data_IF_894821720854
#
_entry.id   IF_894821720854
#
_cell.length_a   1.000
_cell.length_b   1.000
_cell.length_c   1.000
_cell.angle_alpha   90.00
_cell.angle_beta   90.00
_cell.angle_gamma   90.00
#
_symmetry.space_group_name_H-M   'P 1'
#
loop_
_entity.id
_entity.type
_entity.pdbx_description
1 polymer ?
#
# COMPACT_ATOMS: atom_id res chain seq x y z
N UNK A 1 8.38 1.25 -4.91
CA UNK A 1 8.51 0.80 -4.38
C UNK A 1 9.76 0.69 -3.59
N UNK A 2 10.74 0.60 -2.08
CA UNK A 2 11.61 0.97 -1.93
C UNK A 2 12.39 -0.36 -2.40
N UNK A 3 12.19 -1.46 -2.20
CA UNK A 3 12.95 -2.35 -3.01
C UNK A 3 13.72 -2.01 -4.34
N UNK A 4 12.98 -1.49 -5.22
CA UNK A 4 12.87 -0.44 -6.79
C UNK A 4 14.15 0.08 -6.85
N UNK A 5 13.82 1.25 -5.72
CA UNK A 5 15.03 2.40 -5.97
C UNK A 5 16.30 1.84 -5.26
N UNK A 6 16.03 1.32 -4.30
CA UNK A 6 17.45 0.38 -3.38
C UNK A 6 18.42 -0.31 -4.70
N UNK A 7 17.60 -1.07 -5.28
CA UNK A 7 18.09 -2.04 -6.26
C UNK A 7 18.46 -1.14 -7.39
N UNK A 8 18.16 0.06 -7.52
CA UNK A 8 19.15 0.87 -8.73
C UNK A 8 20.21 1.77 -8.14
N UNK A 9 19.73 2.20 -6.93
CA UNK A 9 20.82 2.87 -5.97
C UNK A 9 22.16 2.09 -5.95
N UNK A 10 21.59 0.87 -5.65
CA UNK A 10 23.23 -0.27 -5.07
C UNK A 10 23.87 -0.58 -6.48
N UNK A 11 23.17 -0.95 -7.54
CA UNK A 11 24.08 -0.47 -9.13
C UNK A 11 24.45 0.85 -9.26
N UNK A 12 24.69 2.02 -7.99
CA UNK A 12 25.02 3.12 -8.76
C UNK A 12 24.31 3.55 -10.28
N UNK A 13 22.88 3.67 -9.91
CA UNK A 13 22.18 4.07 -11.56
C UNK A 13 21.61 5.35 -11.33
N UNK A 14 21.61 5.79 -10.16
CA UNK A 14 20.80 6.80 -9.69
C UNK A 14 21.82 7.93 -9.13
N UNK A 15 21.71 9.21 -9.61
CA UNK A 15 22.41 10.50 -9.39
C UNK A 15 22.07 10.57 -7.68
N UNK A 16 23.70 11.13 -7.03
CA UNK A 16 23.83 10.61 -5.36
C UNK A 16 22.82 11.60 -4.93
N UNK A 17 22.40 11.76 -3.74
CA UNK A 17 21.41 12.74 -3.25
C UNK A 17 20.39 13.58 -4.02
N UNK A 18 19.59 12.68 -4.74
CA UNK A 18 18.65 12.81 -5.39
C UNK A 18 17.19 12.18 -5.18
N UNK A 19 17.20 11.51 -4.21
CA UNK A 19 16.38 10.08 -3.69
C UNK A 19 15.54 11.20 -2.93
N UNK A 20 14.65 11.19 -3.32
CA UNK A 20 13.22 11.80 -2.18
C UNK A 20 11.85 10.86 -2.31
N UNK A 21 11.53 10.69 -1.04
CA UNK A 21 9.80 10.42 -0.56
C UNK A 21 9.25 11.13 -1.68
N UNK A 22 8.08 10.70 -2.00
CA UNK A 22 7.15 11.61 -2.91
C UNK A 22 5.61 11.32 -2.33
N UNK A 23 5.66 10.41 -2.16
CA UNK A 23 4.10 9.98 -1.37
C UNK A 23 4.25 9.00 -0.28
N UNK A 24 3.14 8.87 0.34
CA UNK A 24 3.46 7.61 1.15
C UNK A 24 1.21 6.25 1.31
N UNK A 25 1.51 5.99 1.38
CA UNK A 25 -0.08 5.01 1.69
C UNK A 25 -0.49 4.54 2.70
N UNK A 26 -1.66 4.10 3.10
CA UNK A 26 -2.05 3.33 4.32
C UNK A 26 -2.70 2.15 3.69
N UNK A 27 -2.63 0.99 4.09
CA UNK A 27 -3.66 -0.36 4.01
C UNK A 27 -4.62 -0.54 4.86
N UNK A 28 -5.49 -0.77 4.29
CA UNK A 28 -7.18 -0.81 5.29
C UNK A 28 -7.23 -2.29 4.85
N UNK A 29 -8.34 -2.78 5.14
CA UNK A 29 -9.57 -3.94 5.30
C UNK A 29 -10.66 -3.25 4.96
N UNK A 30 -11.28 -3.83 3.71
CA UNK A 30 -12.13 -3.71 3.34
C UNK A 30 -13.17 -4.86 3.19
N UNK A 31 -14.93 -4.45 3.60
CA UNK A 31 -15.69 -5.81 3.17
C UNK A 31 -16.85 -4.74 1.96
N UNK A 32 -17.52 -6.04 1.46
CA UNK A 32 -18.76 -5.49 0.43
C UNK A 32 -19.50 -4.52 1.22
N UNK A 33 -20.32 -3.56 0.77
CA UNK A 33 -21.64 -2.54 1.48
C UNK A 33 -22.73 -3.37 2.43
N UNK A 34 -22.80 -4.69 1.53
CA UNK A 34 -23.57 -5.62 2.29
C UNK A 34 -23.20 -6.65 2.79
N UNK A 35 -21.79 -6.66 3.20
CA UNK A 35 -21.08 -7.43 4.38
C UNK A 35 -21.65 -7.00 5.80
N UNK A 36 -21.69 -8.08 6.49
CA UNK A 36 -22.19 -8.34 7.80
C UNK A 36 -21.10 -8.14 8.87
N UNK A 37 -19.55 -8.40 8.03
CA UNK A 37 -18.44 -8.65 9.34
C UNK A 37 -17.86 -7.09 9.80
N UNK A 38 -17.51 -6.88 10.74
CA UNK A 38 -16.96 -5.95 11.47
C UNK A 38 -15.97 -6.74 12.38
N UNK A 39 -14.82 -5.32 11.83
CA UNK A 39 -13.75 -5.76 13.02
C UNK A 39 -13.64 -4.60 14.37
N UNK A 40 -13.66 -4.90 15.34
CA UNK A 40 -13.58 -3.96 16.66
C UNK A 40 -11.72 -4.15 16.55
N UNK A 41 -11.15 -4.91 16.70
CA UNK A 41 -9.70 -4.98 16.61
C UNK A 41 -9.52 -6.23 15.49
N UNK A 42 -8.00 -6.38 15.12
CA UNK A 42 -7.21 -7.15 13.94
C UNK A 42 -7.13 -8.78 14.67
N UNK A 43 -7.45 -8.95 15.40
CA UNK A 43 -7.15 -10.52 15.78
C UNK A 43 -8.88 -10.64 15.30
N UNK A 44 -10.18 -10.02 15.69
CA UNK A 44 -10.85 -10.58 14.83
C UNK A 44 -11.10 -11.29 13.54
N UNK A 45 -10.03 -11.15 12.65
CA UNK A 45 -9.47 -11.62 11.66
C UNK A 45 -9.81 -12.95 11.42
N UNK A 46 -9.01 -13.80 12.91
CA UNK A 46 -9.13 -15.04 12.91
C UNK A 46 -10.43 -15.94 13.58
N UNK A 47 -11.25 -15.31 14.42
CA UNK A 47 -12.17 -15.37 14.97
C UNK A 47 -13.71 -15.21 13.85
N UNK A 48 -13.85 -14.52 13.30
CA UNK A 48 -15.03 -14.12 12.21
C UNK A 48 -15.30 -14.92 11.25
N UNK A 49 -16.77 -15.00 11.15
CA UNK A 49 -16.82 -15.93 10.08
C UNK A 49 -17.00 -14.67 7.88
N UNK A 50 -15.72 -15.56 7.09
CA UNK A 50 -15.85 -15.19 6.29
C UNK A 50 -15.16 -15.69 5.44
N UNK A 51 -15.19 -16.08 4.08
CA UNK A 51 -15.36 -17.12 3.48
C UNK A 51 -13.60 -16.96 2.95
N UNK A 52 -13.37 -16.17 2.37
CA UNK A 52 -11.91 -15.41 1.90
C UNK A 52 -11.37 -14.29 2.71
N UNK A 53 -10.27 -14.00 3.15
CA UNK A 53 -9.26 -13.25 3.05
C UNK A 53 -8.46 -12.34 1.43
N UNK A 54 -9.18 -11.79 0.69
CA UNK A 54 -8.69 -11.15 -0.37
C UNK A 54 -7.04 -10.47 -0.34
N UNK A 55 -6.30 -10.87 -0.51
CA UNK A 55 -5.00 -9.81 -0.35
C UNK A 55 -4.28 -10.02 -1.99
N UNK A 56 -3.56 -9.17 -2.51
CA UNK A 56 -2.27 -8.90 -3.23
C UNK A 56 -0.89 -10.04 -2.33
N UNK A 57 -1.05 -10.81 -3.42
CA UNK A 57 0.04 -11.57 -3.35
C UNK A 57 1.37 -11.67 -2.55
N UNK A 58 1.47 -12.33 -1.69
CA UNK A 58 2.16 -11.69 -0.30
C UNK A 58 3.87 -11.85 -0.30
N UNK A 59 4.11 -12.57 -1.34
CA UNK A 59 5.93 -13.09 -1.45
C UNK A 59 6.42 -12.07 -3.02
N UNK A 60 5.17 -11.64 -3.77
CA UNK A 60 5.22 -11.17 -4.97
C UNK A 60 4.95 -9.64 -5.18
N UNK A 61 4.06 -9.48 -4.39
CA UNK A 61 3.14 -8.37 -4.77
C UNK A 61 3.33 -6.82 -3.73
N UNK A 62 3.90 -5.49 -3.66
CA UNK A 62 4.02 -4.56 -2.47
C UNK A 62 3.16 -4.54 -1.47
N UNK A 63 2.21 -4.56 -1.65
CA UNK A 63 1.25 -4.50 -0.75
C UNK A 63 0.65 -5.90 -0.51
N UNK A 64 0.83 -6.59 -0.86
CA UNK A 64 0.94 -8.14 -0.03
C UNK A 64 1.81 -8.27 0.55
N UNK A 65 2.96 -7.97 0.51
CA UNK A 65 4.32 -7.92 1.48
C UNK A 65 4.35 -7.36 2.76
N UNK A 66 4.17 -5.88 2.24
CA UNK A 66 3.28 -5.07 4.14
C UNK A 66 2.04 -5.72 4.66
N UNK A 67 0.73 -5.80 3.98
CA UNK A 67 -0.27 -6.96 4.15
C UNK A 67 0.83 -7.88 5.83
N UNK A 68 1.09 -8.89 4.53
CA UNK A 68 2.11 -10.17 5.79
C UNK A 68 2.77 -9.69 6.89
N UNK A 69 3.78 -8.46 6.57
CA UNK A 69 4.69 -7.76 7.65
C UNK A 69 3.75 -7.33 8.81
N UNK A 70 2.43 -6.64 8.23
CA UNK A 70 1.91 -6.48 9.65
C UNK A 70 0.90 -7.51 10.42
N UNK A 71 0.65 -8.18 9.62
CA UNK A 71 -0.45 -9.89 10.06
C UNK A 71 1.19 -10.85 11.00
N UNK A 72 1.99 -10.52 10.59
CA UNK A 72 3.21 -11.08 11.30
C UNK A 72 3.59 -10.34 12.61
N UNK A 73 3.66 -9.28 12.65
CA UNK A 73 3.69 -8.50 13.88
C UNK A 73 2.90 -8.56 15.27
N UNK A 74 1.56 -8.59 14.14
CA UNK A 74 0.28 -8.94 14.81
C UNK A 74 0.14 -10.28 15.41
N UNK A 75 1.18 -11.07 15.26
CA UNK A 75 1.14 -12.63 15.56
C UNK A 75 -0.16 -13.45 14.91
N UNK A 76 -0.47 -12.79 14.29
CA UNK A 76 -2.17 -13.42 13.42
C UNK A 76 -1.78 -14.01 12.46
N UNK A 77 -0.98 -13.93 11.66
CA UNK A 77 -0.51 -14.50 10.34
C UNK A 77 -0.73 -15.80 9.92
N UNK A 78 -0.43 -16.41 10.77
CA UNK A 78 -0.43 -18.38 10.55
C UNK A 78 -1.54 -18.90 10.78
N UNK A 79 -2.55 -18.13 11.24
CA UNK A 79 -3.84 -18.21 11.21
C UNK A 79 -4.71 -17.82 10.29
N UNK A 80 -4.39 -16.96 9.91
CA UNK A 80 -5.00 -16.43 8.73
C UNK A 80 -4.70 -17.09 7.53
N UNK A 81 -3.32 -17.45 6.80
CA UNK A 81 -2.88 -18.37 5.97
C UNK A 81 -3.98 -19.46 4.88
N UNK A 82 -4.70 -20.27 6.34
CA UNK A 82 -5.70 -20.98 5.37
C UNK A 82 -6.72 -20.41 5.32
N UNK A 83 -7.11 -19.04 5.25
CA UNK A 83 -8.12 -18.21 4.37
C UNK A 83 -7.51 -17.32 3.49
N UNK A 84 -6.76 -17.27 3.60
CA UNK A 84 -6.19 -16.05 2.64
C UNK A 84 -6.34 -16.62 0.44
N UNK A 85 -6.69 -16.07 0.13
CA UNK A 85 -7.03 -15.53 -1.39
C UNK A 85 -5.88 -15.07 -2.01
N UNK A 86 -4.51 -15.58 -2.21
CA UNK A 86 -3.73 -14.16 -3.32
C UNK A 86 -4.37 -13.94 -4.70
N UNK A 87 -3.97 -12.32 -4.66
CA UNK A 87 -4.38 -12.04 -5.74
C UNK A 87 -3.12 -11.40 -6.57
N UNK A 88 -3.59 -11.46 -8.04
CA UNK A 88 -2.24 -11.28 -8.93
C UNK A 88 -1.80 -9.32 -8.27
N UNK A 89 -2.77 -8.31 -7.87
CA UNK A 89 -2.41 -6.68 -7.88
C UNK A 89 -3.80 -6.80 -6.58
N UNK A 90 -3.30 -5.30 -5.89
CA UNK A 90 -4.68 -4.65 -5.14
C UNK A 90 -5.58 -4.78 -5.57
N UNK A 91 -5.93 -4.39 -7.27
CA UNK A 91 -6.93 -4.05 -7.70
C UNK A 91 -7.90 -5.55 -8.15
N UNK A 92 -6.88 -6.60 -8.14
CA UNK A 92 -7.66 -7.84 -8.07
C UNK A 92 -7.94 -8.19 -7.05
N UNK A 93 -7.32 -7.97 -5.90
CA UNK A 93 -7.81 -8.34 -4.41
C UNK A 93 -9.80 -7.52 -4.00
N UNK A 94 -9.14 -6.03 -4.74
CA UNK A 94 -10.64 -5.35 -4.65
C UNK A 94 -11.78 -5.84 -5.16
N UNK A 95 -11.39 -6.36 -6.47
CA UNK A 95 -12.44 -6.79 -7.47
C UNK A 95 -12.99 -7.94 -7.11
N UNK A 96 -12.46 -9.19 -5.85
CA UNK A 96 -12.88 -10.18 -5.33
C UNK A 96 -13.76 -9.87 -4.20
N UNK A 97 -13.56 -8.59 -3.37
CA UNK A 97 -14.60 -8.26 -2.05
C UNK A 97 -15.39 -7.67 -2.89
N UNK A 98 -15.67 -7.01 -3.88
CA UNK A 98 -16.42 -6.21 -4.94
C UNK A 98 -17.75 -7.16 -5.24
N UNK A 99 -17.25 -8.16 -5.64
CA UNK A 99 -17.86 -9.42 -6.54
C UNK A 99 -18.53 -10.57 -5.17
N UNK A 100 -18.27 -10.78 -4.03
CA UNK A 100 -18.94 -11.25 -2.96
C UNK A 100 -18.82 -11.23 -1.15
N UNK A 101 -20.05 -10.71 -0.98
CA UNK A 101 -20.78 -9.99 0.33
C UNK A 101 -19.47 -10.98 1.37
N UNK A 102 -19.10 -12.15 0.84
CA UNK A 102 -18.77 -13.42 2.11
C UNK A 102 -17.11 -13.35 2.14
N UNK A 103 -17.01 -12.45 1.07
CA UNK A 103 -15.02 -11.74 0.87
C UNK A 103 -15.16 -10.69 1.76
N UNK A 104 -13.72 -10.40 2.74
CA UNK A 104 -13.25 -9.23 3.03
C UNK A 104 -11.85 -9.65 2.32
N UNK A 105 -11.15 -7.91 2.96
CA UNK A 105 -9.26 -7.84 1.91
C UNK A 105 -8.62 -6.69 2.20
N UNK A 106 -7.69 -7.25 2.13
CA UNK A 106 -6.72 -5.90 2.81
C UNK A 106 -6.27 -4.98 1.13
N UNK A 107 -6.24 -3.95 1.03
CA UNK A 107 -5.85 -3.26 -0.19
C UNK A 107 -5.10 -1.87 0.13
N UNK A 108 -5.14 -0.82 -0.55
CA UNK A 108 -4.73 0.78 0.01
C UNK A 108 -6.03 1.33 0.08
N UNK A 109 -5.63 2.44 1.08
CA UNK A 109 -6.72 3.01 1.40
C UNK A 109 -7.24 3.92 -0.17
N UNK A 110 -6.25 4.23 -0.83
CA UNK A 110 -6.44 4.68 -2.05
C UNK A 110 -7.66 3.95 -3.27
N UNK A 111 -7.34 2.48 -3.12
CA UNK A 111 -8.08 1.95 -3.73
C UNK A 111 -9.36 1.71 -3.57
N UNK A 112 -9.42 1.90 -2.51
CA UNK A 112 -10.80 1.19 -1.47
C UNK A 112 -11.70 2.94 -1.89
N UNK A 113 -10.85 3.83 -1.93
CA UNK A 113 -11.64 4.86 -2.14
C UNK A 113 -12.04 4.74 -3.54
N UNK A 114 -11.65 4.28 -4.66
CA UNK A 114 -12.36 3.96 -5.87
C UNK A 114 -13.64 3.40 -5.82
N UNK A 115 -13.85 2.64 -5.16
CA UNK A 115 -14.89 1.62 -5.21
C UNK A 115 -15.93 2.16 -4.31
N UNK A 116 -17.36 2.20 -5.02
CA UNK A 116 -18.25 2.29 -4.14
C UNK A 116 -19.24 1.22 -3.71
N UNK A 117 -18.64 -0.22 -4.00
CA UNK A 117 -19.02 -1.37 -3.65
C UNK A 117 -18.75 -1.64 -2.51
N UNK A 118 -17.46 -1.21 -2.02
CA UNK A 118 -16.95 -1.76 -0.54
C UNK A 118 -16.65 -0.78 0.26
N UNK A 119 -16.99 -0.68 1.49
CA UNK A 119 -16.80 0.17 2.58
C UNK A 119 -15.33 -0.36 3.38
N UNK A 120 -15.02 0.26 4.48
CA UNK A 120 -13.61 -0.08 4.84
C UNK A 120 -14.13 -0.20 5.94
N UNK A 121 -13.48 -1.53 6.79
CA UNK A 121 -14.15 -2.05 7.83
C UNK A 121 -12.86 -2.00 8.95
N UNK A 122 -11.81 -1.57 8.57
CA UNK A 122 -10.81 -1.60 9.56
C UNK A 122 -9.70 -0.76 8.97
N UNK A 123 -9.10 0.52 9.78
CA UNK A 123 -7.81 1.07 9.34
C UNK A 123 -6.95 0.54 9.78
N UNK A 124 -5.97 -0.04 9.60
CA UNK A 124 -4.68 -0.19 10.70
C UNK A 124 -4.26 1.30 10.84
N UNK A 125 -4.33 1.22 12.21
CA UNK A 125 -3.40 2.21 13.17
C UNK A 125 -1.87 2.86 12.65
N UNK A 126 -1.87 4.10 12.52
CA UNK A 126 -0.45 4.99 11.98
C UNK A 126 0.90 4.23 12.40
N UNK A 127 0.89 4.15 13.53
CA UNK A 127 1.84 4.03 14.36
C UNK A 127 2.39 2.31 14.46
N UNK A 128 1.56 1.44 13.83
CA UNK A 128 1.45 -0.02 13.29
C UNK A 128 1.68 -0.19 11.72
N UNK A 129 1.42 1.16 11.23
CA UNK A 129 1.19 0.44 9.64
C UNK A 129 3.01 0.27 8.95
N UNK A 130 3.00 -1.27 8.06
CA UNK A 130 4.54 -0.76 7.73
C UNK A 130 4.71 0.59 7.06
N UNK A 131 5.85 0.86 6.72
CA UNK A 131 6.50 2.18 6.03
C UNK A 131 6.03 2.07 4.66
N UNK A 132 4.82 2.06 4.14
CA UNK A 132 4.41 2.49 2.42
C UNK A 132 5.12 3.72 1.68
N UNK A 133 6.19 3.77 1.23
CA UNK A 133 6.60 5.28 0.43
C UNK A 133 6.90 4.89 -0.86
N UNK A 134 6.92 5.93 -1.64
CA UNK A 134 6.91 5.85 -2.58
C UNK A 134 8.06 6.78 -3.06
N UNK A 135 9.81 6.54 -3.17
CA UNK A 135 10.42 7.33 -3.83
C UNK A 135 10.80 7.87 -5.40
N UNK A 136 11.43 9.18 -5.63
CA UNK A 136 11.44 9.23 -7.06
C UNK A 136 12.98 9.20 -6.89
N UNK A 137 13.96 8.99 -7.75
CA UNK A 137 15.13 9.74 -8.36
C UNK A 137 15.81 9.77 -9.17
N UNK A 138 16.30 10.68 -10.00
CA UNK A 138 17.18 10.85 -10.94
C UNK A 138 17.55 9.95 -11.10
N UNK A 139 17.96 8.99 -12.65
CA UNK A 139 18.42 8.11 -12.99
C UNK A 139 20.53 8.97 -14.10
N UNK A 140 21.02 8.51 -13.66
CA UNK A 140 22.05 8.50 -13.90
C UNK A 140 22.38 8.52 -15.81
N UNK A 141 22.74 9.49 -16.17
CA UNK A 141 23.14 9.61 -17.90
C UNK A 141 24.48 9.19 -18.64
N UNK A 142 24.61 8.11 -19.62
CA UNK A 142 25.69 7.76 -19.83
C UNK A 142 26.94 8.95 -19.80
N UNK A 143 26.09 10.32 -20.36
CA UNK A 143 26.92 11.00 -20.56
C UNK A 143 27.54 12.26 -18.85
N UNK A 144 27.16 12.19 -18.42
CA UNK A 144 27.43 13.04 -17.03
C UNK A 144 26.53 13.71 -16.68
N UNK A 145 25.78 14.65 -17.81
CA UNK A 145 24.94 15.43 -17.36
C UNK A 145 24.39 15.76 -16.04
N UNK A 146 24.43 16.42 -15.49
CA UNK A 146 23.40 16.34 -13.92
C UNK A 146 22.94 17.67 -14.01
N UNK A 147 21.27 17.02 -15.29
CA UNK A 147 20.53 18.51 -15.80
C UNK A 147 19.66 18.75 -13.95
N UNK A 148 19.48 20.09 -13.66
CA UNK A 148 18.30 20.13 -12.69
C UNK A 148 16.92 19.94 -13.46
N UNK A 149 16.73 18.92 -12.14
CA UNK A 149 15.54 17.45 -12.44
C UNK A 149 14.12 18.41 -12.17
N UNK A 150 13.91 19.34 -12.80
CA UNK A 150 12.53 20.44 -12.57
C UNK A 150 11.14 19.69 -12.19
N UNK A 151 11.05 18.12 -12.67
CA UNK A 151 10.32 17.69 -12.50
C UNK A 151 10.70 16.97 -11.39
N UNK A 152 11.34 16.05 -10.64
CA UNK A 152 11.65 15.57 -9.60
C UNK A 152 11.15 16.51 -8.63
N UNK A 153 11.72 18.06 -8.69
CA UNK A 153 11.20 19.16 -7.54
C UNK A 153 9.78 19.64 -7.62
N UNK A 154 8.98 19.28 -9.09
CA UNK A 154 7.77 19.57 -8.65
C UNK A 154 7.12 18.51 -8.07
N UNK A 155 7.34 17.15 -7.91
CA UNK A 155 7.04 15.99 -7.15
C UNK A 155 6.59 16.13 -5.59
N UNK A 156 7.71 17.39 -5.37
CA UNK A 156 7.63 17.71 -3.72
C UNK A 156 7.48 18.97 -3.34
N UNK A 157 6.49 19.29 -5.00
CA UNK A 157 5.96 20.66 -4.40
C UNK A 157 4.58 20.61 -4.10
N UNK A 158 3.64 21.68 -3.22
CA UNK A 158 2.42 22.08 -2.63
C UNK A 158 1.56 21.90 -3.80
N UNK A 159 1.80 21.85 -5.06
CA UNK A 159 1.19 21.68 -6.42
C UNK A 159 0.30 20.16 -6.45
N UNK A 160 1.93 19.36 -6.73
CA UNK A 160 1.83 17.76 -6.80
C UNK A 160 1.53 17.34 -5.47
N UNK A 161 1.87 17.60 -4.15
CA UNK A 161 1.11 17.07 -2.99
C UNK A 161 -0.58 16.95 -3.06
N UNK A 162 -1.40 18.22 -3.16
CA UNK A 162 -2.31 18.48 -3.54
C UNK A 162 -3.05 17.65 -4.99
N UNK A 163 -2.19 16.94 -6.23
CA UNK A 163 -2.87 15.76 -6.38
C UNK A 163 -2.59 14.56 -5.71
N UNK A 164 -1.42 14.18 -5.17
CA UNK A 164 -1.49 13.09 -4.34
C UNK A 164 -2.32 12.81 -3.35
N UNK A 165 -2.76 13.80 -2.52
CA UNK A 165 -3.53 14.04 -1.51
C UNK A 165 -5.01 13.92 -2.14
N UNK A 166 -5.36 14.42 -3.82
CA UNK A 166 -6.92 14.27 -4.38
C UNK A 166 -7.14 12.90 -4.69
N UNK A 167 -5.77 11.90 -5.06
CA UNK A 167 -6.03 10.65 -5.79
C UNK A 167 -5.78 9.53 -4.29
N UNK A 168 -5.74 10.09 -2.48
CA UNK A 168 -6.10 9.51 -1.36
C UNK A 168 -4.63 9.37 -0.95
N UNK A 169 -3.38 9.72 -1.96
CA UNK A 169 -1.96 9.52 -1.24
C UNK A 169 -1.90 10.26 0.06
N UNK A 170 -0.91 9.51 1.13
CA UNK A 170 -0.98 10.68 2.11
C UNK A 170 0.65 11.38 1.89
N UNK A 171 0.51 12.75 2.22
CA UNK A 171 1.75 13.82 2.14
C UNK A 171 3.09 13.44 3.08
N UNK A 172 4.01 13.05 3.18
CA UNK A 172 5.39 13.42 3.32
C UNK A 172 5.52 13.57 5.12
N UNK A 173 5.41 13.00 6.04
CA UNK A 173 5.24 13.84 7.47
C UNK A 173 6.38 14.29 7.31
N UNK A 174 6.45 15.07 8.04
CA UNK A 174 7.73 16.25 7.74
C UNK A 174 8.58 15.48 8.94
N UNK A 175 9.91 14.80 8.49
CA UNK A 175 10.73 14.67 9.03
C UNK A 175 11.13 15.11 10.66
N UNK A 176 10.66 14.91 11.50
CA UNK A 176 11.18 15.27 13.10
C UNK A 176 12.89 15.24 12.99
#
# INVERSE_FOLDING_TARGET
NQQGIDYVQEHKRIVDGTRQTIASNSLVIVAHTKSKVQLSKIEDLTQKDFRYFSMANPEAVPAGKYAKAYFESQKIWQQLVPKIAPSTNVRAALAMVESDPSVIGVVYKTDAATSKKTKIIFEIPADQMPHIEYSAAQIKRKKGEIKHNHFLRFLSNPKAQKIFAAHGFQPIAPSS
#
